data_IF_846579499023
#
_entry.id   IF_846579499023
#
_cell.length_a   1.000
_cell.length_b   1.000
_cell.length_c   1.000
_cell.angle_alpha   90.00
_cell.angle_beta   90.00
_cell.angle_gamma   90.00
#
_symmetry.space_group_name_H-M   'P 1'
#
loop_
_entity.id
_entity.type
_entity.pdbx_description
1 polymer ?
#
# COMPACT_ATOMS: atom_id res chain seq x y z
N UNK A 1 13.59 -12.98 9.58
CA UNK A 1 13.49 -11.68 8.96
C UNK A 1 14.75 -11.16 8.91
N UNK A 2 15.07 -10.35 8.10
CA UNK A 2 16.53 -9.34 8.02
C UNK A 2 16.36 -8.45 8.88
N UNK A 3 17.35 -8.57 9.74
CA UNK A 3 17.21 -7.38 10.95
C UNK A 3 16.78 -5.65 10.64
N UNK A 4 17.50 -5.67 9.42
CA UNK A 4 16.75 -4.56 8.70
C UNK A 4 15.77 -4.09 8.48
N UNK A 5 14.86 -4.97 8.00
CA UNK A 5 12.96 -5.26 7.95
C UNK A 5 12.68 -4.96 9.39
N UNK A 6 12.85 -5.70 10.18
CA UNK A 6 12.61 -4.98 12.01
C UNK A 6 12.33 -3.84 12.30
N UNK A 7 13.67 -3.09 11.82
CA UNK A 7 14.17 -1.62 12.14
C UNK A 7 13.30 -0.70 11.23
N UNK A 8 12.83 -1.00 10.06
CA UNK A 8 12.43 -0.35 9.34
C UNK A 8 10.91 -0.50 9.29
N UNK A 9 10.16 -1.62 9.96
CA UNK A 9 8.71 -1.66 10.40
C UNK A 9 8.37 -1.41 11.51
N UNK A 10 9.75 -0.94 12.81
CA UNK A 10 9.46 -0.28 13.49
C UNK A 10 9.52 1.26 13.10
N UNK A 11 10.84 1.90 12.77
CA UNK A 11 11.08 3.51 12.26
C UNK A 11 9.12 3.66 11.82
N UNK A 12 8.59 3.12 10.66
CA UNK A 12 7.16 3.42 10.08
C UNK A 12 6.19 3.52 10.97
N UNK A 13 6.04 2.18 11.78
CA UNK A 13 5.33 2.43 12.93
C UNK A 13 5.01 3.64 13.78
N UNK A 14 6.66 3.97 14.18
CA UNK A 14 6.85 5.24 15.03
C UNK A 14 6.96 6.75 13.87
N UNK A 15 6.46 6.86 12.44
CA UNK A 15 6.31 7.87 12.29
C UNK A 15 5.07 8.42 12.52
N UNK A 16 5.40 10.03 13.05
CA UNK A 16 4.37 10.75 13.55
C UNK A 16 3.39 10.68 12.16
N UNK A 17 2.05 10.32 12.38
CA UNK A 17 0.58 10.93 11.10
C UNK A 17 1.14 11.69 10.51
N UNK A 18 1.23 12.86 11.30
CA UNK A 18 1.01 14.87 11.09
C UNK A 18 2.09 14.52 10.33
N UNK A 19 3.66 13.96 10.28
CA UNK A 19 5.30 13.87 9.46
C UNK A 19 4.32 13.24 7.92
N UNK A 20 3.76 12.50 7.99
CA UNK A 20 2.97 12.01 6.55
C UNK A 20 2.13 12.59 5.76
N UNK A 21 1.20 13.14 6.63
CA UNK A 21 0.58 14.27 5.97
C UNK A 21 0.64 15.63 5.27
N UNK A 22 1.70 15.79 6.33
CA UNK A 22 2.37 17.21 6.19
C UNK A 22 3.29 16.69 4.54
N UNK A 23 3.92 15.71 4.37
CA UNK A 23 4.75 15.65 3.31
C UNK A 23 3.56 15.51 2.02
N UNK A 24 3.23 14.63 2.45
CA UNK A 24 1.72 14.27 1.45
C UNK A 24 1.10 15.54 1.10
N UNK A 25 0.99 16.47 1.65
CA UNK A 25 -0.26 17.21 1.18
C UNK A 25 0.68 18.66 0.39
N UNK A 26 2.24 18.45 0.54
CA UNK A 26 2.80 19.16 -0.21
C UNK A 26 3.15 18.76 -1.67
N UNK A 27 3.41 17.07 -1.90
CA UNK A 27 3.18 16.78 -3.02
C UNK A 27 1.83 16.88 -3.69
N UNK A 28 0.72 16.62 -3.17
CA UNK A 28 -0.48 16.44 -3.91
C UNK A 28 -1.12 18.00 -4.16
N UNK A 29 -0.48 19.09 -3.59
CA UNK A 29 -0.81 20.49 -3.51
C UNK A 29 -1.63 20.54 -4.90
N UNK A 30 -2.74 21.07 -4.84
CA UNK A 30 -3.75 21.65 -6.21
C UNK A 30 -4.28 20.08 -6.77
N UNK A 31 -3.93 18.92 -6.65
CA UNK A 31 -4.74 18.00 -7.10
C UNK A 31 -5.65 17.76 -5.31
N UNK A 32 -5.39 17.39 -4.52
CA UNK A 32 -6.13 16.59 -3.53
C UNK A 32 -5.43 17.30 -1.94
N UNK A 33 -6.59 17.41 -0.97
CA UNK A 33 -5.73 17.50 0.20
C UNK A 33 -6.08 16.16 0.97
N UNK A 34 -5.04 15.95 1.61
CA UNK A 34 -5.24 14.60 2.48
C UNK A 34 -5.21 14.74 4.41
N UNK A 35 -6.55 14.22 4.41
CA UNK A 35 -7.12 14.60 6.02
C UNK A 35 -6.44 13.62 6.97
N UNK A 36 -7.07 12.90 6.67
CA UNK A 36 -6.94 11.59 7.41
C UNK A 36 -5.48 9.89 6.78
N UNK A 37 -5.04 9.61 7.54
CA UNK A 37 -4.25 8.76 6.97
C UNK A 37 -3.88 7.81 8.23
N UNK A 38 -4.03 6.32 8.28
CA UNK A 38 -3.18 5.03 9.06
C UNK A 38 -2.64 3.71 8.22
N UNK A 39 -1.79 3.89 8.81
CA UNK A 39 -0.99 2.62 8.04
C UNK A 39 -0.42 1.39 9.10
N UNK A 40 -1.12 0.63 9.16
CA UNK A 40 -1.24 -0.98 9.95
C UNK A 40 0.06 -1.54 9.35
N UNK A 41 1.32 -1.89 9.49
CA UNK A 41 1.83 -2.92 8.41
C UNK A 41 1.86 -4.70 9.21
N UNK A 42 1.73 -4.56 10.13
CA UNK A 42 1.27 -6.02 10.65
C UNK A 42 -0.43 -6.35 10.71
N UNK A 43 -0.61 -5.26 11.06
CA UNK A 43 -2.37 -5.98 10.31
C UNK A 43 -2.80 -5.71 8.87
N UNK A 44 -1.77 -5.47 8.12
CA UNK A 44 -1.46 -4.76 6.70
C UNK A 44 -2.90 -4.36 6.41
N UNK A 45 -2.82 -3.53 7.17
CA UNK A 45 -4.39 -2.44 6.51
C UNK A 45 -3.85 -1.02 6.79
N UNK A 46 -4.65 -0.28 5.84
CA UNK A 46 -4.50 1.26 5.35
C UNK A 46 -5.82 1.57 5.21
N UNK A 47 -6.02 2.90 5.59
CA UNK A 47 -7.51 4.17 5.17
C UNK A 47 -6.49 5.61 4.88
N UNK A 48 -6.85 5.86 4.27
CA UNK A 48 -6.78 7.41 3.52
C UNK A 48 -7.94 7.91 3.48
N UNK A 49 -8.44 9.09 4.01
CA UNK A 49 -9.20 9.67 3.91
C UNK A 49 -8.45 11.55 3.17
N UNK A 50 -8.96 11.31 2.05
CA UNK A 50 -8.76 12.65 1.05
C UNK A 50 -10.00 13.19 0.02
N UNK A 51 -9.53 14.24 0.05
CA UNK A 51 -10.84 15.84 -0.55
C UNK A 51 -9.95 15.76 -1.92
N UNK A 52 -10.59 15.36 -3.30
CA UNK A 52 -9.79 15.66 -4.37
C UNK A 52 -10.35 17.27 -4.68
N UNK A 53 -9.58 17.92 -5.68
CA UNK A 53 -9.51 19.73 -5.53
C UNK A 53 -10.72 19.64 -6.57
N UNK A 54 -11.60 20.42 -5.88
CA UNK A 54 -13.51 20.63 -6.51
C UNK A 54 -14.36 19.51 -6.27
N UNK A 55 -14.02 18.58 -5.54
CA UNK A 55 -14.58 18.09 -4.94
C UNK A 55 -15.07 18.60 -3.35
N UNK A 56 -16.49 18.49 -2.64
CA UNK A 56 -16.89 18.84 -1.56
C UNK A 56 -16.60 17.41 -0.27
N UNK A 57 -17.06 16.69 -1.13
CA UNK A 57 -17.08 15.64 0.09
C UNK A 57 -15.73 14.74 0.36
N UNK A 58 -14.84 14.47 0.99
CA UNK A 58 -14.09 13.28 1.58
C UNK A 58 -14.34 12.08 0.56
N UNK A 59 -13.22 10.96 -0.09
CA UNK A 59 -12.75 10.11 -0.66
C UNK A 59 -12.12 9.38 0.48
N UNK A 60 -13.27 8.32 1.02
CA UNK A 60 -12.50 7.34 2.23
C UNK A 60 -12.24 5.99 1.83
N UNK A 61 -10.87 5.93 1.63
CA UNK A 61 -10.29 4.40 1.15
C UNK A 61 -10.03 3.26 2.40
N UNK A 62 -10.38 1.86 2.30
CA UNK A 62 -9.94 1.32 2.91
C UNK A 62 -9.02 -0.19 2.50
N UNK A 63 -8.35 -0.27 2.81
CA UNK A 63 -7.16 -1.69 2.58
C UNK A 63 -6.90 -2.44 3.02
N UNK A 64 -7.01 -4.16 2.96
CA UNK A 64 -7.05 -4.72 3.63
C UNK A 64 -6.38 -6.00 3.23
N UNK A 65 -5.12 -6.67 4.22
CA UNK A 65 -4.30 -7.63 3.37
C UNK A 65 -3.53 -7.60 2.52
N UNK A 66 -2.65 -6.68 2.32
CA UNK A 66 -1.81 -6.03 0.67
C UNK A 66 -0.54 -6.95 1.05
N UNK A 67 -0.23 -7.40 0.20
CA UNK A 67 1.61 -8.51 0.46
C UNK A 67 2.30 -8.30 -1.31
N UNK A 68 3.51 -8.73 -1.39
CA UNK A 68 4.01 -9.04 -2.24
C UNK A 68 4.38 -10.24 -2.59
N UNK A 69 4.25 -10.98 -3.49
CA UNK A 69 4.79 -12.40 -3.66
C UNK A 69 5.89 -12.21 -4.61
N UNK A 70 6.79 -13.10 -4.60
CA UNK A 70 7.67 -13.29 -5.82
C UNK A 70 7.66 -15.07 -6.05
N UNK A 71 7.67 -14.64 -7.65
CA UNK A 71 7.82 -16.03 -8.19
C UNK A 71 9.10 -15.70 -9.68
N UNK A 72 9.39 -16.11 -8.90
CA UNK A 72 11.12 -16.64 -10.12
C UNK A 72 11.76 -15.25 -10.16
N UNK A 73 11.54 -14.64 -11.36
CA UNK A 73 12.19 -13.04 -11.67
C UNK A 73 11.15 -11.77 -11.27
N UNK A 74 9.96 -12.17 -11.06
CA UNK A 74 8.56 -11.07 -11.26
C UNK A 74 8.22 -11.06 -9.92
N UNK A 75 7.60 -9.49 -9.66
CA UNK A 75 7.09 -9.57 -8.40
C UNK A 75 5.68 -9.21 -8.37
N UNK A 76 4.74 -10.12 -7.73
CA UNK A 76 3.48 -9.39 -7.79
C UNK A 76 2.56 -8.97 -6.63
N UNK A 77 2.29 -7.59 -6.78
CA UNK A 77 1.42 -7.15 -5.13
C UNK A 77 -0.26 -7.58 -5.70
N UNK A 78 -0.72 -8.39 -4.03
CA UNK A 78 -1.79 -8.72 -3.90
C UNK A 78 -2.46 -7.78 -3.16
N UNK A 79 -3.45 -7.61 -3.31
CA UNK A 79 -4.41 -6.85 -2.31
C UNK A 79 -5.79 -7.82 -1.99
N UNK A 80 -5.80 -8.38 -0.89
CA UNK A 80 -7.13 -9.14 -0.64
C UNK A 80 -8.11 -8.01 -0.38
N UNK A 81 -8.66 -6.94 -0.48
CA UNK A 81 -9.62 -6.43 -0.07
C UNK A 81 -9.65 -4.59 -0.40
N UNK A 82 -10.07 -4.39 -1.18
CA UNK A 82 -10.47 -2.95 -0.83
C UNK A 82 -12.00 -2.06 -0.81
N UNK A 83 -12.39 -1.24 -0.31
CA UNK A 83 -13.31 -0.59 -0.25
C UNK A 83 -12.90 1.23 -0.19
N UNK A 84 -14.33 1.53 -0.32
CA UNK A 84 -14.28 2.82 -0.26
C UNK A 84 -15.92 3.63 -0.04
N UNK A 85 -15.97 4.95 0.85
CA UNK A 85 -17.16 5.27 0.33
C UNK A 85 -18.13 5.94 -0.40
N UNK A 86 -17.35 5.93 -1.64
CA UNK A 86 -17.65 6.07 -3.05
C UNK A 86 -17.76 4.84 -4.01
N UNK A 87 -18.85 4.44 -4.28
CA UNK A 87 -19.67 3.45 -4.76
C UNK A 87 -18.67 2.79 -6.28
N UNK A 88 -17.88 3.85 -7.17
CA UNK A 88 -17.31 3.44 -8.28
C UNK A 88 -16.01 2.88 -7.65
N UNK A 89 -15.65 3.12 -6.91
CA UNK A 89 -14.50 2.99 -6.19
C UNK A 89 -14.21 1.56 -5.37
N UNK A 90 -14.90 1.01 -5.07
CA UNK A 90 -15.51 0.01 -4.69
C UNK A 90 -15.05 -0.84 -5.43
N UNK A 91 -15.87 -0.93 -6.69
CA UNK A 91 -16.03 -1.82 -7.55
C UNK A 91 -15.35 -1.43 -8.77
N UNK A 92 -13.90 -0.47 -8.69
CA UNK A 92 -12.44 -0.78 -9.06
C UNK A 92 -11.98 -1.92 -8.33
N UNK A 93 -11.94 -1.47 -6.88
CA UNK A 93 -11.07 -2.32 -5.89
C UNK A 93 -11.83 -3.61 -6.39
N UNK A 94 -13.29 -3.98 -6.60
CA UNK A 94 -13.45 -5.64 -6.41
C UNK A 94 -13.05 -6.19 -7.69
N UNK A 95 -12.49 -5.52 -8.74
CA UNK A 95 -11.70 -6.11 -10.26
C UNK A 95 -10.33 -6.61 -9.94
N UNK A 96 -9.35 -5.70 -9.16
CA UNK A 96 -8.22 -5.53 -8.95
C UNK A 96 -7.78 -6.79 -7.53
N UNK A 97 -8.62 -6.93 -6.35
CA UNK A 97 -8.95 -7.38 -5.44
C UNK A 97 -8.62 -9.45 -6.13
N UNK A 98 -7.67 -9.51 -4.83
CA UNK A 98 -7.80 -11.24 -5.21
C UNK A 98 -6.47 -11.58 -6.33
N UNK A 99 -6.41 -10.92 -7.24
CA UNK A 99 -5.99 -11.32 -8.30
C UNK A 99 -3.86 -10.27 -8.10
N UNK A 100 -3.55 -11.27 -8.36
CA UNK A 100 -1.64 -10.74 -8.44
C UNK A 100 -1.74 -10.17 -9.62
N UNK A 101 -1.01 -8.71 -9.34
CA UNK A 101 -0.16 -7.86 -10.18
C UNK A 101 0.90 -7.86 -10.30
N UNK A 102 1.38 -7.94 -11.86
CA UNK A 102 2.97 -8.12 -11.97
C UNK A 102 3.62 -6.04 -11.92
N UNK A 103 4.32 -6.15 -10.76
CA UNK A 103 5.27 -5.34 -10.54
C UNK A 103 5.70 -4.76 -11.94
N UNK A 104 5.70 -4.03 -12.79
CA UNK A 104 6.93 -3.92 -14.12
C UNK A 104 8.17 -3.75 -13.42
N UNK A 105 9.47 -4.20 -13.96
CA UNK A 105 10.62 -4.54 -14.03
C UNK A 105 11.26 -3.30 -14.52
N UNK A 106 11.80 -2.32 -13.27
CA UNK A 106 11.93 -1.42 -13.65
C UNK A 106 14.02 -1.31 -12.83
N UNK A 107 14.60 -1.33 -13.93
CA UNK A 107 15.98 -1.99 -13.58
C UNK A 107 16.67 -0.69 -12.06
N UNK A 108 16.66 0.81 -12.40
CA UNK A 108 16.82 1.68 -11.38
C UNK A 108 16.69 1.45 -10.15
N UNK A 109 15.04 0.78 -10.14
CA UNK A 109 14.46 0.89 -8.58
C UNK A 109 14.20 -0.54 -8.39
N UNK A 110 15.41 -1.33 -8.98
CA UNK A 110 15.51 -3.40 -8.81
C UNK A 110 15.92 -3.27 -7.23
N UNK A 111 16.81 -2.69 -6.88
CA UNK A 111 16.97 -2.70 -5.14
C UNK A 111 15.78 -2.58 -4.10
N UNK A 112 15.22 -1.40 -4.06
CA UNK A 112 14.11 -0.88 -3.65
C UNK A 112 12.72 -1.75 -3.88
N UNK A 113 12.55 -2.17 -4.96
CA UNK A 113 11.20 -3.11 -5.06
C UNK A 113 12.02 -4.25 -4.30
N UNK A 114 13.37 -5.20 -4.34
CA UNK A 114 13.67 -5.87 -3.63
C UNK A 114 13.46 -6.01 -2.33
N UNK A 115 13.56 -4.55 -1.59
CA UNK A 115 13.63 -4.50 -0.55
C UNK A 115 12.22 -3.92 0.05
N UNK A 116 11.07 -3.89 -0.54
CA UNK A 116 9.98 -3.81 -0.09
C UNK A 116 8.95 -4.92 -0.62
N UNK A 117 9.57 -5.99 -1.21
CA UNK A 117 9.23 -7.16 -1.75
C UNK A 117 9.32 -7.72 -0.31
N UNK A 118 10.43 -7.68 0.63
CA UNK A 118 11.06 -8.98 1.64
C UNK A 118 10.03 -7.58 2.93
N UNK A 119 10.16 -6.68 2.99
CA UNK A 119 9.34 -5.97 3.65
C UNK A 119 8.32 -6.28 3.85
N UNK A 120 7.08 -6.57 2.89
CA UNK A 120 6.00 -6.65 2.55
C UNK A 120 5.66 -8.28 2.00
N UNK A 121 6.37 -9.15 2.26
CA UNK A 121 6.38 -10.17 1.84
C UNK A 121 4.98 -10.86 2.70
N UNK A 122 4.28 -11.83 1.98
CA UNK A 122 2.85 -12.52 2.39
C UNK A 122 3.39 -13.50 3.84
N UNK A 123 3.22 -13.47 5.04
CA UNK A 123 3.66 -13.94 6.08
C UNK A 123 3.34 -15.54 6.27
N UNK A 124 2.05 -15.75 5.37
CA UNK A 124 1.34 -16.99 5.19
C UNK A 124 1.17 -17.50 3.58
N UNK A 125 2.39 -17.52 2.87
CA UNK A 125 2.47 -17.61 1.38
C UNK A 125 2.33 -19.26 1.66
N UNK A 126 1.55 -19.89 1.23
CA UNK A 126 2.00 -21.41 1.03
C UNK A 126 3.23 -21.23 0.29
N UNK A 127 3.94 -22.42 0.85
CA UNK A 127 5.21 -22.57 0.18
C UNK A 127 4.91 -22.69 -1.40
N UNK A 128 5.58 -22.35 -2.33
CA UNK A 128 5.72 -22.39 -3.65
C UNK A 128 4.50 -22.86 -4.40
N UNK A 129 3.81 -22.33 -5.38
CA UNK A 129 3.06 -22.95 -6.10
C UNK A 129 4.25 -23.52 -6.99
N UNK A 130 4.22 -25.21 -6.60
CA UNK A 130 4.82 -26.41 -7.77
C UNK A 130 3.63 -26.78 -9.05
#
# INVERSE_FOLDING_TARGET
>A
MSFKISLVKMAINWTPKMMVMWVANIILKGIAELSDYSFDLDARKVYVQTTLYGEIDPIEVWLDGFAIISEEKSKYLILEQGTSNKPWLTNIFSKIAGKPWKIPAMPQFAAHIDFIAELLKAENAPEQLD
#
